data_IF_271360758107
#
_entry.id   IF_271360758107
#
_cell.length_a   1.000
_cell.length_b   1.000
_cell.length_c   1.000
_cell.angle_alpha   90.00
_cell.angle_beta   90.00
_cell.angle_gamma   90.00
#
_symmetry.space_group_name_H-M   'P 1'
#
loop_
_entity.id
_entity.type
_entity.pdbx_description
1 polymer ?
#
# COMPACT_ATOMS: atom_id res chain seq x y z
N UNK A 1 42.66 7.09 1.07
CA UNK A 1 41.36 6.11 0.52
C UNK A 1 40.08 7.11 0.71
N UNK A 2 40.00 6.56 -0.32
CA UNK A 2 38.43 7.25 -0.70
C UNK A 2 37.72 5.67 -0.34
N UNK A 3 36.98 6.75 0.47
CA UNK A 3 35.60 6.00 1.16
C UNK A 3 34.62 5.58 -0.41
N UNK A 4 34.58 4.38 -0.81
CA UNK A 4 33.48 4.81 -1.41
C UNK A 4 32.22 4.61 -0.66
N UNK A 5 31.28 5.98 -1.14
CA UNK A 5 29.79 5.86 -0.82
C UNK A 5 29.18 4.81 -1.48
N UNK A 6 28.85 3.32 -1.08
CA UNK A 6 28.13 2.38 -1.75
C UNK A 6 26.78 3.50 -1.78
N UNK A 7 25.96 4.07 -2.57
CA UNK A 7 25.50 4.67 -2.40
C UNK A 7 24.26 3.43 -2.53
N UNK A 8 23.69 3.36 -1.12
CA UNK A 8 22.93 1.99 -1.13
C UNK A 8 21.03 2.95 -1.78
N UNK A 9 20.74 2.95 -2.17
CA UNK A 9 19.52 2.96 -3.03
C UNK A 9 18.25 1.74 -2.95
N UNK A 10 17.19 2.10 -2.44
CA UNK A 10 16.11 1.30 -2.53
C UNK A 10 15.10 1.36 -3.60
N UNK A 11 14.87 0.51 -4.23
CA UNK A 11 14.15 0.07 -5.43
C UNK A 11 12.56 0.32 -4.65
N UNK A 12 11.94 1.52 -4.80
CA UNK A 12 10.21 1.23 -4.41
C UNK A 12 9.28 0.32 -5.18
N UNK A 13 9.68 0.06 -6.65
CA UNK A 13 8.90 -1.18 -6.84
C UNK A 13 9.00 -2.60 -6.08
N UNK A 14 10.04 -2.75 -5.60
CA UNK A 14 10.08 -3.82 -4.97
C UNK A 14 10.00 -3.34 -3.83
N UNK A 15 10.08 -2.28 -2.97
CA UNK A 15 9.26 -2.20 -1.87
C UNK A 15 7.81 -2.38 -2.02
N UNK A 16 7.17 -2.04 -2.77
CA UNK A 16 5.64 -1.74 -3.31
C UNK A 16 5.01 -3.64 -3.08
N UNK A 17 6.07 -4.04 -3.86
CA UNK A 17 5.90 -5.50 -3.69
C UNK A 17 5.71 -6.35 -2.79
N UNK A 18 7.24 -5.96 -1.75
CA UNK A 18 6.89 -6.77 -0.54
C UNK A 18 5.53 -5.68 0.80
N UNK A 19 5.48 -4.55 0.82
CA UNK A 19 4.05 -4.13 1.22
C UNK A 19 2.87 -4.54 0.86
N UNK A 20 2.73 -4.86 -0.14
CA UNK A 20 1.33 -5.51 -0.85
C UNK A 20 1.38 -7.06 -0.08
N UNK A 21 2.69 -8.04 -0.28
CA UNK A 21 2.31 -8.94 0.36
C UNK A 21 1.70 -9.10 1.73
N UNK A 22 2.88 -8.21 2.43
CA UNK A 22 2.54 -8.23 3.63
C UNK A 22 1.31 -7.70 4.36
N UNK A 23 0.74 -6.64 3.62
CA UNK A 23 -0.98 -6.61 3.78
C UNK A 23 -1.77 -7.40 3.61
N UNK A 24 -2.02 -7.95 2.58
CA UNK A 24 -2.47 -8.84 1.83
C UNK A 24 -2.85 -10.13 2.58
N UNK A 25 -1.52 -10.70 3.34
CA UNK A 25 -1.19 -11.92 3.64
C UNK A 25 -0.59 -12.70 2.94
N UNK A 26 -0.67 -12.51 1.43
CA UNK A 26 0.14 -13.43 0.43
C UNK A 26 0.15 -13.05 -0.61
N UNK A 27 1.54 -13.89 -1.49
CA UNK A 27 1.71 -13.34 -2.60
C UNK A 27 0.96 -13.15 -4.37
N UNK A 28 -0.25 -14.49 -3.93
CA UNK A 28 -1.24 -14.61 -4.75
C UNK A 28 -2.10 -13.27 -4.73
N UNK A 29 -2.30 -12.57 -3.48
CA UNK A 29 -3.51 -11.36 -3.26
C UNK A 29 -2.73 -10.11 -3.73
N UNK A 30 -1.63 -9.90 -3.16
CA UNK A 30 -0.60 -9.48 -3.79
C UNK A 30 -0.60 -8.75 -5.14
N UNK A 31 -0.56 -9.72 -5.89
CA UNK A 31 -0.62 -10.25 -7.27
C UNK A 31 -1.70 -9.76 -7.93
N UNK A 32 -2.86 -9.65 -7.29
CA UNK A 32 -3.96 -9.29 -7.98
C UNK A 32 -4.36 -7.88 -7.57
N UNK A 33 -4.21 -7.44 -6.49
CA UNK A 33 -3.98 -5.91 -6.06
C UNK A 33 -3.14 -4.58 -6.91
N UNK A 34 -2.26 -5.49 -7.29
CA UNK A 34 -0.71 -4.81 -7.98
C UNK A 34 -0.88 -4.69 -9.50
N UNK A 35 -2.07 -5.85 -9.67
CA UNK A 35 -1.94 -6.25 -10.99
C UNK A 35 -0.97 -6.57 -12.22
N UNK A 36 -0.14 -7.35 -11.29
CA UNK A 36 1.14 -7.85 -11.95
C UNK A 36 0.86 -9.82 -11.92
N UNK A 37 1.44 -10.62 -12.37
CA UNK A 37 1.72 -11.62 -12.16
C UNK A 37 2.48 -12.54 -11.13
N UNK A 38 2.06 -13.44 -10.49
CA UNK A 38 2.30 -13.69 -8.77
C UNK A 38 4.09 -14.21 -8.87
N UNK A 39 4.59 -14.39 -10.01
CA UNK A 39 5.91 -14.81 -10.25
C UNK A 39 6.64 -13.40 -10.16
N UNK A 40 5.97 -12.59 -11.02
CA UNK A 40 6.83 -10.86 -10.71
C UNK A 40 7.27 -10.95 -9.16
N UNK A 41 6.01 -10.62 -8.78
CA UNK A 41 6.26 -10.40 -7.30
C UNK A 41 7.01 -11.12 -6.19
N UNK A 42 7.18 -12.30 -6.32
CA UNK A 42 8.38 -12.82 -6.15
C UNK A 42 9.12 -12.71 -6.32
N UNK A 43 9.51 -12.77 -7.45
CA UNK A 43 11.42 -12.19 -8.16
C UNK A 43 11.16 -10.43 -7.26
N UNK A 44 10.69 -9.66 -7.13
CA UNK A 44 10.69 -8.58 -6.66
C UNK A 44 11.18 -8.47 -5.16
N UNK A 45 10.08 -9.30 -4.24
CA UNK A 45 10.27 -9.45 -3.08
C UNK A 45 12.21 -10.33 -2.48
N UNK A 46 11.92 -11.11 -3.54
CA UNK A 46 13.31 -11.84 -3.17
C UNK A 46 14.57 -10.94 -3.73
N UNK A 47 14.49 -10.64 -5.06
CA UNK A 47 15.50 -8.87 -5.04
C UNK A 47 15.95 -7.80 -4.27
N UNK A 48 14.65 -7.49 -2.90
CA UNK A 48 14.80 -6.83 -2.20
C UNK A 48 15.72 -6.96 -1.09
N UNK A 49 15.42 -8.79 -0.46
CA UNK A 49 15.95 -9.73 0.32
C UNK A 49 17.36 -9.55 -0.19
N UNK A 50 17.97 -10.30 -1.06
CA UNK A 50 18.83 -10.32 -1.72
C UNK A 50 19.73 -9.15 -1.62
N UNK A 51 19.50 -8.29 -2.07
CA UNK A 51 20.14 -6.89 -2.27
C UNK A 51 20.71 -6.40 -0.77
N UNK A 52 19.86 -6.56 0.22
CA UNK A 52 20.23 -6.11 1.24
C UNK A 52 20.89 -7.13 2.35
N UNK A 53 20.66 -8.42 1.58
CA UNK A 53 21.04 -9.77 2.78
C UNK A 53 20.39 -9.90 3.57
N UNK A 54 19.04 -9.84 3.69
CA UNK A 54 17.70 -9.58 5.08
C UNK A 54 16.72 -11.06 4.34
N UNK A 55 16.20 -11.46 5.12
CA UNK A 55 14.66 -11.98 5.43
C UNK A 55 13.37 -11.28 5.67
N UNK A 56 12.87 -10.43 5.08
CA UNK A 56 11.85 -10.02 5.52
C UNK A 56 10.70 -11.18 5.47
N UNK A 57 10.21 -12.26 5.32
CA UNK A 57 9.47 -13.09 5.57
C UNK A 57 10.16 -14.64 5.94
N UNK A 58 8.83 -14.82 6.58
CA UNK A 58 9.96 -16.40 7.47
C UNK A 58 9.47 -17.43 6.45
N UNK A 59 10.23 -18.19 5.71
CA UNK A 59 10.51 -19.88 5.21
C UNK A 59 10.00 -20.77 5.79
N UNK A 60 9.25 -20.88 6.86
CA UNK A 60 8.78 -21.93 7.85
C UNK A 60 7.60 -21.55 7.92
N UNK A 61 7.03 -22.97 7.18
CA UNK A 61 5.49 -23.22 7.13
C UNK A 61 4.86 -23.14 6.13
N UNK A 62 3.40 -23.01 6.07
CA UNK A 62 2.57 -23.02 4.56
C UNK A 62 2.52 -22.07 4.38
N UNK A 63 1.95 -21.06 5.80
CA UNK A 63 1.48 -19.52 6.02
C UNK A 63 2.51 -18.38 5.30
N UNK A 64 2.26 -17.23 5.12
CA UNK A 64 3.43 -15.63 4.37
C UNK A 64 3.07 -15.33 6.01
N UNK A 65 4.41 -14.91 6.70
CA UNK A 65 4.49 -14.70 8.17
C UNK A 65 5.78 -13.50 7.71
N UNK A 66 5.56 -12.53 8.63
CA UNK A 66 6.52 -11.47 9.01
C UNK A 66 7.82 -11.55 9.85
N UNK A 67 9.23 -11.68 9.19
CA UNK A 67 9.85 -11.93 10.25
C UNK A 67 10.44 -10.04 11.23
N UNK A 68 10.42 -10.24 12.50
CA UNK A 68 10.99 -8.62 12.98
C UNK A 68 11.25 -7.57 11.96
N UNK A 69 12.25 -8.12 11.31
CA UNK A 69 12.51 -6.81 10.09
C UNK A 69 11.65 -6.86 9.60
N UNK A 70 10.99 -7.68 8.91
CA UNK A 70 9.46 -7.53 7.97
C UNK A 70 8.35 -6.43 8.93
N UNK A 71 8.16 -6.89 9.76
CA UNK A 71 7.12 -5.82 10.62
C UNK A 71 8.16 -4.56 10.59
N UNK A 72 8.88 -4.08 11.15
CA UNK A 72 9.72 -2.73 11.04
C UNK A 72 9.45 -2.63 9.73
N UNK A 73 9.88 -2.94 8.46
CA UNK A 73 9.86 -2.17 7.74
C UNK A 73 8.51 -2.24 7.16
N UNK A 74 7.53 -2.76 7.05
CA UNK A 74 5.66 -2.52 6.97
C UNK A 74 5.60 -1.39 7.81
N UNK A 75 5.84 -1.08 8.93
CA UNK A 75 5.79 0.19 9.45
C UNK A 75 5.95 1.57 8.67
N UNK A 76 7.93 1.63 8.17
CA UNK A 76 8.15 2.70 7.71
C UNK A 76 7.56 2.30 5.94
N UNK A 77 7.42 1.48 5.50
CA UNK A 77 6.61 1.51 4.40
C UNK A 77 5.35 2.22 3.99
N UNK A 78 4.36 1.90 5.44
CA UNK A 78 3.11 2.14 5.15
C UNK A 78 3.03 3.80 4.98
N UNK A 79 3.94 4.32 6.34
CA UNK A 79 4.19 5.65 5.83
C UNK A 79 4.81 6.49 4.56
N UNK A 80 5.41 5.67 4.02
CA UNK A 80 6.20 5.99 2.43
C UNK A 80 5.11 6.01 1.53
N UNK A 81 4.09 5.18 1.57
CA UNK A 81 3.12 4.92 0.67
C UNK A 81 2.26 5.91 1.41
N UNK A 82 1.72 5.52 2.01
CA UNK A 82 1.01 7.17 2.97
C UNK A 82 1.41 8.88 2.52
N UNK A 83 2.73 8.62 2.10
CA UNK A 83 3.36 9.92 1.54
C UNK A 83 3.38 10.37 0.06
N UNK A 84 3.35 9.09 -0.18
CA UNK A 84 2.88 9.26 -1.79
C UNK A 84 1.95 9.97 -2.55
N UNK A 85 0.85 9.03 -1.72
CA UNK A 85 -0.55 9.29 -1.96
C UNK A 85 -0.26 10.99 -1.83
N UNK A 86 -0.01 11.35 -0.49
CA UNK A 86 -0.16 13.22 -0.21
C UNK A 86 0.36 14.02 -1.26
N UNK A 87 1.67 13.33 -2.08
CA UNK A 87 2.15 14.04 -3.29
C UNK A 87 1.60 14.11 -4.50
N UNK A 88 0.76 12.87 -4.43
CA UNK A 88 0.17 12.73 -5.64
C UNK A 88 -1.43 13.49 -5.97
N UNK A 89 -1.72 14.05 -4.30
CA UNK A 89 -2.95 14.76 -3.93
C UNK A 89 -2.54 15.93 -4.39
N UNK A 90 -1.41 16.44 -3.88
CA UNK A 90 -1.23 17.73 -3.95
C UNK A 90 -0.89 17.90 -5.55
N UNK A 91 -0.14 17.20 -6.24
CA UNK A 91 0.04 17.86 -7.60
C UNK A 91 -1.50 17.35 -8.38
N UNK A 92 -2.27 16.91 -8.18
CA UNK A 92 -3.20 16.54 -8.85
C UNK A 92 -4.32 17.68 -8.50
N UNK A 93 -4.35 17.92 -7.39
CA UNK A 93 -5.02 19.34 -7.10
C UNK A 93 -4.49 20.67 -7.77
N UNK A 94 -3.12 20.84 -7.89
CA UNK A 94 -2.18 21.84 -8.62
C UNK A 94 -2.60 21.64 -9.89
N UNK A 95 -2.98 20.14 -11.00
CA UNK A 95 -2.97 20.85 -12.13
C UNK A 95 -4.56 20.17 -13.07
N UNK A 96 -5.46 20.53 -11.78
CA UNK A 96 -7.07 20.67 -11.88
C UNK A 96 -7.52 19.03 -12.02
N UNK A 97 -6.70 18.13 -11.82
CA UNK A 97 -7.00 16.88 -12.47
C UNK A 97 -7.95 16.60 -11.27
N UNK A 98 -9.21 16.21 -11.15
CA UNK A 98 -10.65 15.52 -10.66
C UNK A 98 -10.35 14.02 -9.93
N UNK A 99 -8.93 13.24 -10.10
CA UNK A 99 -8.35 12.44 -10.07
C UNK A 99 -7.85 12.43 -8.34
N UNK A 100 -8.61 11.85 -7.60
CA UNK A 100 -8.24 11.42 -6.03
C UNK A 100 -8.90 10.48 -5.58
N UNK A 101 -8.24 9.60 -4.14
CA UNK A 101 -9.00 8.91 -3.15
C UNK A 101 -9.88 9.77 -2.11
N UNK A 102 -10.93 9.32 -2.24
CA UNK A 102 -11.79 9.49 -1.23
C UNK A 102 -12.23 8.33 -0.23
N UNK A 103 -11.95 8.84 1.33
CA UNK A 103 -11.91 7.73 1.92
C UNK A 103 -13.08 7.79 3.03
N UNK A 104 -14.19 7.22 2.89
CA UNK A 104 -15.26 7.45 4.32
C UNK A 104 -15.96 6.74 5.48
N UNK A 105 -15.19 6.81 6.46
CA UNK A 105 -16.27 6.01 8.06
C UNK A 105 -17.54 6.14 7.66
N UNK A 106 -18.02 5.29 8.43
CA UNK A 106 -19.46 5.28 8.70
C UNK A 106 -19.80 4.59 9.44
N UNK A 107 -20.55 4.60 10.39
CA UNK A 107 -21.30 3.72 11.03
C UNK A 107 -22.72 3.16 10.70
N UNK A 108 -23.41 3.34 9.43
CA UNK A 108 -24.51 2.52 9.67
C UNK A 108 -24.56 2.95 7.70
N UNK A 109 -25.26 1.64 7.13
CA UNK A 109 -24.92 1.41 5.58
C UNK A 109 -26.23 2.77 5.00
N UNK A 110 -27.32 3.12 5.72
CA UNK A 110 -27.91 4.31 4.84
C UNK A 110 -27.79 5.43 4.64
N UNK A 111 -27.21 6.01 5.16
CA UNK A 111 -26.47 7.35 4.98
C UNK A 111 -25.47 7.39 3.78
N UNK A 112 -24.38 6.00 3.66
CA UNK A 112 -23.51 6.21 2.66
C UNK A 112 -24.16 6.29 1.62
N UNK A 113 -24.87 5.40 0.98
CA UNK A 113 -25.79 5.06 -0.03
C UNK A 113 -25.72 5.91 -0.47
N UNK A 114 -26.91 7.20 -0.21
CA UNK A 114 -27.15 8.03 -1.16
C UNK A 114 -25.90 9.71 -0.99
N UNK A 115 -24.90 9.95 -0.25
CA UNK A 115 -23.95 10.14 -0.48
C UNK A 115 -22.99 9.84 -0.76
N UNK A 116 -22.88 8.60 -1.59
CA UNK A 116 -21.65 7.72 -2.42
C UNK A 116 -22.54 7.31 -3.47
N UNK A 117 -23.55 7.56 -4.06
CA UNK A 117 -24.15 8.15 -5.26
C UNK A 117 -24.38 9.45 -5.63
N UNK A 118 -24.20 10.43 -4.82
CA UNK A 118 -24.13 11.80 -5.28
C UNK A 118 -22.76 12.43 -5.34
N UNK A 119 -22.06 12.09 -4.59
CA UNK A 119 -20.43 12.10 -4.86
C UNK A 119 -20.06 11.46 -5.92
N UNK A 120 -20.51 10.10 -6.68
CA UNK A 120 -19.99 9.95 -7.63
C UNK A 120 -20.65 9.89 -8.83
N UNK A 121 -21.80 10.74 -8.96
CA UNK A 121 -22.26 11.47 -9.78
C UNK A 121 -21.94 12.88 -10.21
N UNK A 122 -20.92 13.74 -9.36
CA UNK A 122 -20.74 14.99 -9.55
C UNK A 122 -19.03 14.58 -9.80
N UNK A 123 -18.62 13.90 -9.00
CA UNK A 123 -16.98 13.36 -9.34
C UNK A 123 -16.95 12.03 -9.81
N UNK A 124 -16.92 11.78 -10.84
CA UNK A 124 -16.74 10.35 -11.49
C UNK A 124 -15.33 9.94 -11.75
N UNK A 125 -14.25 10.44 -11.66
CA UNK A 125 -13.01 10.17 -12.15
C UNK A 125 -12.24 9.86 -10.27
N UNK A 126 -12.82 10.39 -9.09
CA UNK A 126 -12.46 10.46 -8.20
C UNK A 126 -12.85 8.89 -7.37
N UNK A 127 -12.06 7.91 -6.91
CA UNK A 127 -11.72 6.58 -6.60
C UNK A 127 -12.33 6.70 -5.01
N UNK A 128 -13.80 6.38 -4.53
CA UNK A 128 -14.15 6.78 -3.65
C UNK A 128 -14.17 5.04 -2.95
N UNK A 129 -13.45 4.46 -1.79
CA UNK A 129 -13.58 3.79 -0.51
C UNK A 129 -14.41 4.10 0.53
N UNK A 130 -15.43 3.31 1.14
CA UNK A 130 -15.89 3.41 2.16
C UNK A 130 -16.04 2.37 3.35
N UNK A 131 -15.76 2.53 4.41
CA UNK A 131 -15.63 2.03 5.55
C UNK A 131 -17.11 1.82 6.91
N UNK A 132 -17.06 0.49 6.84
CA UNK A 132 -18.81 0.51 7.93
C UNK A 132 -17.98 0.12 9.05
N UNK A 133 -18.04 0.95 9.99
CA UNK A 133 -17.08 0.17 11.95
C UNK A 133 -18.54 0.75 12.53
N UNK A 134 -17.34 0.75 13.67
CA UNK A 134 -18.06 1.40 14.72
C UNK A 134 -17.33 2.62 15.60
N UNK A 135 -18.17 3.51 16.26
CA UNK A 135 -17.73 4.76 16.45
C UNK A 135 -16.20 5.23 16.93
N UNK A 136 -15.42 3.53 17.43
CA UNK A 136 -14.51 3.59 17.80
C UNK A 136 -13.39 3.13 16.67
N UNK A 137 -13.84 2.51 15.67
CA UNK A 137 -12.81 2.05 14.84
C UNK A 137 -12.89 2.95 14.09
N UNK A 138 -13.71 3.90 13.94
CA UNK A 138 -13.85 4.63 12.55
C UNK A 138 -12.74 6.21 12.71
N UNK A 139 -12.79 6.47 14.19
CA UNK A 139 -11.85 7.63 15.09
C UNK A 139 -10.46 7.37 15.24
N UNK A 140 -10.18 6.24 14.91
CA UNK A 140 -9.22 5.53 15.06
C UNK A 140 -7.91 5.47 13.62
#
# INVERSE_FOLDING_TARGET
MVSKSHNVSLNFKQLRCFHAVAVTGGFTLAAKELNLGQPSITVHVKALEDYFGVELFSRYGHNVELTKLGHALLNVSQRIFSLEMEAVEILSAASGFQTGHLSIGAIGPHQVTELTMAFGQAYPDVDLSVSLGNSQEILA
#
